data_IF_098639567637
#
_entry.id   IF_098639567637
#
_cell.length_a   1.000
_cell.length_b   1.000
_cell.length_c   1.000
_cell.angle_alpha   90.00
_cell.angle_beta   90.00
_cell.angle_gamma   90.00
#
_symmetry.space_group_name_H-M   'P 1'
#
loop_
_entity.id
_entity.type
_entity.pdbx_description
1 polymer ?
#
# COMPACT_ATOMS: atom_id res chain seq x y z
N UNK A 1 -22.82 12.35 -11.34
CA UNK A 1 -21.41 12.68 -11.04
C UNK A 1 -20.99 13.21 -10.20
N UNK A 2 -21.44 13.89 -9.67
CA UNK A 2 -20.65 14.61 -8.07
C UNK A 2 -20.45 13.87 -7.07
N UNK A 3 -21.28 12.40 -6.63
CA UNK A 3 -20.97 11.74 -5.64
C UNK A 3 -20.26 11.00 -5.40
N UNK A 4 -20.13 10.32 -6.62
CA UNK A 4 -18.72 9.57 -7.39
C UNK A 4 -17.50 10.09 -6.73
N UNK A 5 -16.80 11.51 -7.39
CA UNK A 5 -15.95 12.33 -6.69
C UNK A 5 -15.62 12.50 -5.64
N UNK A 6 -16.78 12.82 -4.58
CA UNK A 6 -16.45 12.57 -2.90
C UNK A 6 -16.28 11.45 -2.43
N UNK A 7 -16.42 10.51 -2.40
CA UNK A 7 -16.20 9.09 -2.03
C UNK A 7 -15.18 8.74 -2.54
N UNK A 8 -14.41 9.14 -3.87
CA UNK A 8 -13.18 8.72 -4.64
C UNK A 8 -11.80 9.15 -3.20
N UNK A 9 -12.87 10.84 -2.86
CA UNK A 9 -11.37 11.94 -2.63
C UNK A 9 -11.61 11.20 -0.95
N UNK A 10 -12.51 10.87 -0.31
CA UNK A 10 -12.47 10.45 1.22
C UNK A 10 -11.67 8.85 1.14
N UNK A 11 -11.97 8.30 0.24
CA UNK A 11 -11.16 7.17 0.49
C UNK A 11 -9.73 7.49 -0.08
N UNK A 12 -9.08 7.99 -0.48
CA UNK A 12 -8.22 8.31 -0.74
C UNK A 12 -7.19 9.26 0.33
N UNK A 13 -8.22 10.25 0.34
CA UNK A 13 -7.59 11.20 1.91
C UNK A 13 -6.95 10.11 3.38
N UNK A 14 -8.29 8.90 3.34
CA UNK A 14 -8.28 7.78 4.21
C UNK A 14 -7.01 7.10 4.35
N UNK A 15 -6.69 6.54 3.25
CA UNK A 15 -5.76 5.77 2.98
C UNK A 15 -4.27 6.88 3.36
N UNK A 16 -4.31 8.14 2.50
CA UNK A 16 -2.91 8.67 2.76
C UNK A 16 -2.68 9.08 4.19
N UNK A 17 -3.63 9.43 4.71
CA UNK A 17 -3.67 10.15 6.67
C UNK A 17 -3.14 8.65 7.29
N UNK A 18 -3.80 7.05 6.78
CA UNK A 18 -3.47 6.14 7.77
C UNK A 18 -1.84 5.97 7.10
N UNK A 19 -1.80 5.90 6.23
CA UNK A 19 -0.27 5.54 5.45
C UNK A 19 1.24 6.63 5.95
N UNK A 20 0.81 8.18 6.31
CA UNK A 20 1.47 8.98 6.82
C UNK A 20 1.66 9.19 8.52
N UNK A 21 0.05 8.46 9.03
CA UNK A 21 0.19 7.85 10.02
C UNK A 21 1.39 7.14 10.81
N UNK A 22 1.40 6.12 10.04
CA UNK A 22 1.93 4.79 9.93
C UNK A 22 3.99 5.01 9.72
N UNK A 23 4.13 5.79 8.39
CA UNK A 23 5.27 6.34 8.25
C UNK A 23 5.77 6.97 9.87
N UNK A 24 4.96 8.06 10.22
CA UNK A 24 5.46 9.11 11.51
C UNK A 24 5.66 8.10 12.88
N UNK A 25 5.64 6.88 13.08
CA UNK A 25 5.38 5.79 14.11
C UNK A 25 6.86 5.19 14.36
N UNK A 26 7.45 5.62 15.05
CA UNK A 26 9.30 5.22 14.76
C UNK A 26 8.80 4.14 15.18
N UNK A 27 8.10 3.61 16.36
CA UNK A 27 8.30 2.05 17.02
C UNK A 27 7.71 1.09 15.90
N UNK A 28 7.08 1.03 15.25
CA UNK A 28 6.77 0.06 14.18
C UNK A 28 7.54 -1.02 13.16
N UNK A 29 8.75 -0.30 13.05
CA UNK A 29 9.74 -1.06 12.05
C UNK A 29 10.69 -1.14 13.22
N UNK A 30 11.08 -2.41 13.93
CA UNK A 30 12.40 -2.37 14.63
C UNK A 30 13.79 -2.50 13.75
N UNK A 31 14.72 -1.98 13.89
CA UNK A 31 16.25 -1.40 13.29
C UNK A 31 16.08 -2.47 13.26
N UNK A 32 16.35 -3.93 13.76
CA UNK A 32 17.03 -5.41 13.59
C UNK A 32 16.73 -5.70 12.20
N UNK A 33 15.75 -5.24 11.05
CA UNK A 33 15.86 -5.86 9.76
C UNK A 33 17.20 -6.69 9.37
N UNK A 34 17.29 -7.60 8.68
CA UNK A 34 18.39 -7.61 7.98
C UNK A 34 18.56 -6.66 6.79
N UNK A 35 20.03 -6.21 5.94
CA UNK A 35 20.09 -5.93 5.05
C UNK A 35 19.65 -6.22 3.62
N UNK A 36 18.57 -6.04 3.21
CA UNK A 36 18.24 -6.44 2.01
C UNK A 36 18.35 -5.41 1.44
N UNK A 37 18.32 -5.80 -0.07
CA UNK A 37 17.71 -4.39 -1.18
C UNK A 37 16.55 -5.13 -1.57
N UNK A 38 15.83 -4.02 -2.17
CA UNK A 38 14.64 -3.97 -3.09
C UNK A 38 13.14 -3.31 -2.74
N UNK A 39 12.07 -3.83 -3.06
CA UNK A 39 11.27 -2.70 -2.61
C UNK A 39 9.99 -4.00 -2.41
N UNK A 40 9.18 -2.90 -1.96
CA UNK A 40 7.50 -3.94 -1.52
C UNK A 40 6.81 -3.00 -1.95
N UNK A 41 5.54 -3.61 -2.16
CA UNK A 41 4.24 -3.10 -2.28
C UNK A 41 2.88 -3.63 -2.20
N UNK A 42 1.95 -3.12 -1.86
CA UNK A 42 0.59 -3.75 -1.55
C UNK A 42 -0.42 -4.20 -2.25
N UNK A 43 -0.18 -5.56 -2.48
CA UNK A 43 -1.14 -5.88 -3.61
C UNK A 43 -2.60 -6.05 -3.27
N UNK A 44 -3.35 -5.64 -3.86
CA UNK A 44 -5.19 -5.65 -3.61
C UNK A 44 -5.37 -6.72 -4.82
N UNK A 45 -5.87 -7.60 -3.91
CA UNK A 45 -6.51 -9.03 -4.31
C UNK A 45 -8.55 -8.41 -4.80
N UNK A 46 -8.81 -7.88 -4.12
CA UNK A 46 -10.34 -7.54 -4.68
C UNK A 46 -10.47 -6.60 -5.87
N UNK A 47 -10.68 -6.78 -7.34
CA UNK A 47 -10.39 -6.27 -8.16
C UNK A 47 -12.21 -5.58 -8.49
N UNK A 48 -13.08 -5.98 -7.76
CA UNK A 48 -14.51 -6.39 -7.83
C UNK A 48 -14.95 -5.03 -6.71
N UNK A 49 -14.32 -5.06 -5.87
CA UNK A 49 -14.78 -3.96 -5.18
C UNK A 49 -14.63 -2.67 -5.35
N UNK A 50 -15.97 -2.02 -5.28
CA UNK A 50 -16.19 -0.46 -5.42
C UNK A 50 -14.89 1.06 -5.04
N UNK A 51 -14.28 0.43 -3.88
CA UNK A 51 -13.44 1.16 -3.06
C UNK A 51 -11.94 0.98 -4.49
N UNK A 52 -11.64 -0.13 -4.73
CA UNK A 52 -10.68 -0.62 -5.57
C UNK A 52 -10.56 0.44 -6.83
N UNK A 53 -11.62 0.30 -7.20
CA UNK A 53 -11.87 1.08 -8.62
C UNK A 53 -11.87 2.38 -8.38
N UNK A 54 -12.35 3.11 -7.02
CA UNK A 54 -12.16 4.66 -7.26
C UNK A 54 -10.51 4.74 -6.70
N UNK A 55 -10.21 4.04 -6.70
CA UNK A 55 -8.61 4.09 -6.09
C UNK A 55 -7.45 4.62 -7.43
N UNK A 56 -8.43 3.16 -8.01
CA UNK A 56 -7.64 3.40 -9.70
C UNK A 56 -7.92 4.77 -10.25
N UNK A 57 -9.29 4.83 -10.37
CA UNK A 57 -9.36 6.36 -10.96
C UNK A 57 -8.83 7.44 -10.33
N UNK A 58 -8.04 7.32 -8.80
CA UNK A 58 -7.40 7.89 -8.48
C UNK A 58 -5.96 7.97 -8.63
N UNK A 59 -5.68 7.49 -9.30
CA UNK A 59 -4.02 6.98 -9.70
C UNK A 59 -3.46 6.26 -8.83
N UNK A 60 -3.53 5.72 -7.47
CA UNK A 60 -3.04 5.59 -6.23
C UNK A 60 -2.51 3.78 -6.66
N UNK A 61 -3.90 3.57 -7.40
CA UNK A 61 -3.52 2.01 -7.88
C UNK A 61 -2.96 2.15 -9.50
N UNK A 62 -1.85 1.19 -9.55
CA UNK A 62 -1.37 0.79 -10.67
C UNK A 62 -0.96 -0.63 -10.95
N UNK A 63 -2.01 -1.18 -11.92
CA UNK A 63 -1.49 -2.27 -12.86
C UNK A 63 -0.59 -2.54 -13.56
N UNK A 64 0.39 -3.71 -12.66
CA UNK A 64 1.33 -4.58 -13.19
C UNK A 64 1.29 -5.06 -14.97
N UNK A 65 2.33 -5.64 -15.25
CA UNK A 65 1.76 -6.39 -16.87
C UNK A 65 1.76 -7.97 -16.24
N UNK A 66 1.32 -8.34 -14.94
CA UNK A 66 1.03 -9.55 -14.55
C UNK A 66 -0.60 -9.34 -14.17
N UNK A 67 -1.02 -8.22 -14.12
CA UNK A 67 -2.51 -8.26 -13.97
C UNK A 67 -2.66 -7.66 -12.39
N UNK A 68 -1.86 -7.48 -11.30
CA UNK A 68 -1.73 -7.61 -10.05
C UNK A 68 -1.93 -5.86 -9.90
N UNK A 69 -3.06 -5.23 -8.93
CA UNK A 69 -3.64 -3.94 -8.83
C UNK A 69 -2.41 -3.73 -7.08
N UNK A 70 -1.51 -2.68 -7.32
CA UNK A 70 -0.29 -2.56 -6.60
C UNK A 70 -0.90 -0.95 -6.06
N UNK A 71 -1.26 -0.68 -4.66
CA UNK A 71 -1.25 0.39 -4.28
C UNK A 71 0.37 1.26 -3.72
N UNK A 72 0.72 2.16 -4.16
CA UNK A 72 1.82 2.89 -4.31
C UNK A 72 2.08 3.79 -2.90
N UNK A 73 2.34 2.75 -1.99
CA UNK A 73 2.09 4.12 -0.85
C UNK A 73 3.99 4.59 -0.71
N UNK A 74 4.86 4.81 -1.71
CA UNK A 74 5.72 5.53 -1.82
C UNK A 74 7.13 4.74 -0.94
N UNK A 75 7.47 3.67 -0.86
CA UNK A 75 8.23 2.71 -0.74
C UNK A 75 9.40 2.59 -1.36
N UNK A 76 9.30 3.27 -2.57
CA UNK A 76 10.46 3.14 -3.46
C UNK A 76 11.41 4.38 -3.27
N UNK A 77 10.84 5.26 -2.56
CA UNK A 77 11.51 6.51 -2.37
C UNK A 77 12.29 6.69 -0.97
N UNK A 78 11.95 5.24 -0.02
CA UNK A 78 12.46 5.34 1.31
C UNK A 78 14.00 4.18 1.27
N UNK A 79 14.65 4.93 1.64
CA UNK A 79 16.09 3.98 1.82
C UNK A 79 16.14 3.06 3.47
N UNK A 80 14.98 2.53 3.29
CA UNK A 80 14.71 1.64 4.40
C UNK A 80 15.20 -0.01 3.61
N UNK A 81 15.61 -1.02 4.99
CA UNK A 81 15.59 -2.67 4.58
C UNK A 81 14.42 -3.33 3.52
N UNK A 82 14.55 -3.98 2.69
CA UNK A 82 13.63 -4.70 2.20
C UNK A 82 12.60 -5.27 3.26
N UNK A 83 12.80 -5.96 4.57
CA UNK A 83 12.27 -6.75 5.38
C UNK A 83 11.31 -5.50 5.95
N UNK A 84 12.08 -4.38 6.00
CA UNK A 84 11.12 -3.17 6.52
C UNK A 84 10.00 -2.33 5.42
N UNK A 85 10.55 -2.48 4.19
CA UNK A 85 9.72 -2.43 3.65
C UNK A 85 7.98 -3.32 3.28
N UNK A 86 8.80 -4.49 3.43
CA UNK A 86 7.58 -5.49 3.69
C UNK A 86 6.64 -5.54 4.66
N UNK A 87 7.59 -5.49 5.83
CA UNK A 87 6.13 -5.07 7.02
C UNK A 87 5.33 -4.07 7.07
N UNK A 88 5.63 -2.78 6.81
CA UNK A 88 5.33 -1.52 6.05
C UNK A 88 3.74 -1.83 5.47
N UNK A 89 3.96 -2.63 3.95
CA UNK A 89 3.00 -2.99 3.36
C UNK A 89 1.96 -4.05 3.87
N UNK A 90 2.46 -4.88 5.04
CA UNK A 90 1.63 -5.97 5.70
C UNK A 90 1.04 -5.11 6.66
N UNK A 91 1.14 -4.51 7.10
CA UNK A 91 0.67 -3.12 7.90
C UNK A 91 -0.45 -2.72 7.44
N UNK A 92 -0.38 -1.79 6.26
CA UNK A 92 -1.57 -1.19 5.30
C UNK A 92 -2.32 -2.33 4.83
N UNK A 93 -1.60 -3.15 4.13
CA UNK A 93 -2.71 -4.76 3.99
C UNK A 93 -3.86 -4.80 5.07
N UNK A 94 -3.58 -5.14 5.97
CA UNK A 94 -4.45 -5.52 7.27
C UNK A 94 -5.28 -4.31 7.49
N UNK A 95 -4.60 -3.32 7.51
CA UNK A 95 -6.05 -2.23 7.75
C UNK A 95 -6.93 -1.77 6.86
N UNK A 96 -6.26 -2.04 5.29
CA UNK A 96 -7.35 -1.74 4.44
C UNK A 96 -8.62 -3.59 4.50
N UNK A 97 -8.10 -4.41 5.03
CA UNK A 97 -9.14 -5.66 5.30
C UNK A 97 -9.85 -4.85 6.08
N UNK A 98 -9.32 -4.17 7.71
CA UNK A 98 -10.16 -3.93 9.00
C UNK A 98 -10.97 -2.57 8.28
N UNK A 99 -10.70 -2.04 7.63
CA UNK A 99 -11.00 -0.30 7.25
C UNK A 99 -12.04 -0.84 6.43
N UNK A 100 -12.05 -1.40 5.25
CA UNK A 100 -12.59 -1.31 3.78
C UNK A 100 -12.99 -2.30 3.69
N UNK A 101 -12.99 -4.14 4.03
CA UNK A 101 -13.13 -5.26 3.81
C UNK A 101 -12.33 -5.52 2.41
N UNK A 102 -11.34 -4.45 2.08
CA UNK A 102 -10.61 -5.10 0.85
C UNK A 102 -9.10 -6.35 1.38
N UNK A 103 -9.44 -7.20 0.58
CA UNK A 103 -8.25 -8.07 0.88
C UNK A 103 -7.27 -7.49 -0.13
N UNK A 104 -6.18 -7.57 0.79
CA UNK A 104 -4.57 -7.54 0.46
C UNK A 104 -3.75 -8.10 0.99
N UNK A 105 -2.19 -8.00 0.29
CA UNK A 105 -1.47 -8.27 1.03
C UNK A 105 -0.47 -7.66 0.53
N UNK A 106 1.17 -8.47 1.21
CA UNK A 106 1.96 -7.79 0.79
C UNK A 106 2.65 -8.41 -0.55
N UNK A 107 3.77 -7.54 -1.36
CA UNK A 107 3.98 -8.41 -2.11
C UNK A 107 5.83 -7.28 -2.95
N UNK A 108 6.73 -8.19 -2.87
CA UNK A 108 8.05 -7.65 -2.93
C UNK A 108 8.99 -8.09 -3.46
N UNK A 109 10.05 -7.01 -3.97
CA UNK A 109 11.09 -8.06 -5.00
C UNK A 109 12.22 -7.18 -4.47
N UNK A 110 13.31 -8.90 -4.45
CA UNK A 110 14.14 -8.48 -4.29
C UNK A 110 15.52 -7.62 -5.19
N UNK A 111 16.51 -6.87 -4.52
CA UNK A 111 17.14 -6.14 -5.82
C UNK A 111 18.55 -7.23 -5.81
N UNK A 112 19.00 -6.90 -6.48
CA UNK A 112 20.11 -7.88 -6.72
C UNK A 112 21.38 -6.57 -6.73
N UNK A 113 22.09 -7.40 -5.57
CA UNK A 113 23.47 -6.63 -5.45
C UNK A 113 24.34 -6.26 -6.51
#
# INVERSE_FOLDING_TARGET
MIYLHLKVKNYADSINDYVSELFSKKDFLNDSYAMEFGNAWVWIHDNQSQVVRALLQAGMIKVNKEGRYLLDVNLASVDWPLRRKEAFASHVAGWLKHRFDIEAGKVFRSGKR
#
